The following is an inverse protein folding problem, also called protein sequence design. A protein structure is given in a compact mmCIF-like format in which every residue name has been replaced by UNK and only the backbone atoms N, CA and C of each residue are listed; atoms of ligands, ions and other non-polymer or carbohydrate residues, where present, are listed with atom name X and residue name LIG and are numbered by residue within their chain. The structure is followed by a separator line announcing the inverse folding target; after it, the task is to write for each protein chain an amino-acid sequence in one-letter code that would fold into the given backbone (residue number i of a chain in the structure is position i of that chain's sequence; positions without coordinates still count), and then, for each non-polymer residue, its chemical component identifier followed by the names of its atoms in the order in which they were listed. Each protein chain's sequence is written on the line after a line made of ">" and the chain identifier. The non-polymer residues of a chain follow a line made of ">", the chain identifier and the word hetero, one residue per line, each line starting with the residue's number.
data_IF_163643611073
#
_entry.id   IF_163643611073
#
_cell.length_a   1.000
_cell.length_b   1.000
_cell.length_c   1.000
_cell.angle_alpha   90.00
_cell.angle_beta   90.00
_cell.angle_gamma   90.00
#
_symmetry.space_group_name_H-M   'P 1'
#
loop_
_entity.id
_entity.type
_entity.pdbx_description
1 polymer ?
#
# COMPACT_ATOMS: atom_id res chain seq x y z
N UNK A 1 -5.08 -14.37 -3.63
CA UNK A 1 -5.56 -14.91 -3.05
C UNK A 1 -5.47 -14.64 -1.33
N UNK A 2 -4.06 -13.86 -1.03
CA UNK A 2 -3.74 -13.83 0.17
C UNK A 2 -4.46 -12.75 0.89
N UNK A 3 -5.53 -12.16 -0.16
CA UNK A 3 -6.49 -10.72 0.81
C UNK A 3 -7.56 -11.46 0.96
N UNK A 4 -8.03 -12.50 0.94
CA UNK A 4 -9.40 -13.42 1.38
C UNK A 4 -9.75 -12.47 2.57
N UNK A 5 -8.86 -13.47 3.87
CA UNK A 5 -9.28 -12.88 5.31
C UNK A 5 -8.90 -11.66 5.25
N UNK A 6 -8.70 -10.77 4.87
CA UNK A 6 -8.87 -9.41 4.76
C UNK A 6 -9.94 -8.87 4.43
N UNK A 7 -10.50 -8.91 3.27
CA UNK A 7 -12.00 -8.81 2.58
C UNK A 7 -12.80 -9.07 3.45
N UNK A 8 -12.95 -10.54 4.22
CA UNK A 8 -13.82 -10.71 5.25
C UNK A 8 -14.33 -9.97 6.29
N UNK A 9 -12.60 -9.34 6.97
CA UNK A 9 -12.79 -8.54 8.38
C UNK A 9 -13.78 -7.20 7.70
N UNK A 10 -13.33 -6.42 5.86
CA UNK A 10 -13.76 -5.73 5.79
C UNK A 10 -16.12 -6.07 5.64
N UNK A 11 -16.25 -7.03 4.78
CA UNK A 11 -17.53 -7.16 4.54
C UNK A 11 -18.41 -7.71 5.96
N UNK A 12 -17.52 -8.27 6.93
CA UNK A 12 -18.06 -8.00 8.04
C UNK A 12 -18.84 -6.88 9.09
N UNK A 13 -18.09 -5.77 8.91
CA UNK A 13 -18.53 -4.21 8.76
C UNK A 13 -19.57 -3.78 7.68
N UNK A 14 -19.82 -4.50 6.88
CA UNK A 14 -21.02 -3.47 5.56
C UNK A 14 -19.86 -2.66 4.89
N UNK A 15 -18.86 -3.20 4.79
CA UNK A 15 -17.73 -2.71 3.40
C UNK A 15 -18.29 -3.01 2.33
N UNK A 16 -18.49 -3.31 0.74
CA UNK A 16 -17.38 -3.99 -0.04
C UNK A 16 -16.40 -4.16 -0.03
N UNK A 17 -15.59 -4.95 -0.63
CA UNK A 17 -14.47 -5.25 -0.92
C UNK A 17 -13.54 -6.15 -1.94
N UNK A 18 -13.07 -5.32 -2.64
CA UNK A 18 -12.22 -5.60 -3.92
C UNK A 18 -10.72 -5.75 -3.90
N UNK A 19 -10.02 -6.64 -4.37
CA UNK A 19 -8.95 -7.18 -4.44
C UNK A 19 -8.44 -6.87 -6.19
N UNK A 20 -7.46 -6.27 -5.97
CA UNK A 20 -7.07 -5.71 -7.01
C UNK A 20 -5.60 -6.08 -7.53
N UNK A 21 -5.30 -6.99 -8.43
CA UNK A 21 -3.86 -6.94 -8.75
C UNK A 21 -3.76 -6.29 -10.08
N UNK A 22 -3.01 -4.96 -9.58
CA UNK A 22 -2.93 -3.70 -10.57
C UNK A 22 -1.01 -4.28 -10.83
N UNK A 23 -0.81 -3.08 -12.27
CA UNK A 23 0.38 -3.49 -12.64
C UNK A 23 1.61 -4.22 -11.56
N UNK A 24 2.46 -4.74 -12.24
CA UNK A 24 3.28 -6.27 -12.45
C UNK A 24 3.01 -6.85 -10.99
N UNK A 25 1.37 -6.71 -10.67
CA UNK A 25 1.08 -7.57 -9.31
C UNK A 25 0.06 -8.69 -10.07
N UNK A 26 0.33 -10.03 -9.24
CA UNK A 26 -0.73 -11.29 -9.90
C UNK A 26 -0.63 -11.50 -11.38
N UNK A 27 -1.79 -12.03 -11.89
CA UNK A 27 -2.02 -12.12 -13.13
C UNK A 27 -1.92 -10.56 -13.72
N UNK A 28 -1.94 -9.19 -13.36
CA UNK A 28 -1.69 -7.87 -14.10
C UNK A 28 -0.25 -7.83 -14.19
N UNK A 29 1.14 -8.65 -13.71
CA UNK A 29 2.02 -8.59 -13.81
C UNK A 29 2.82 -9.51 -15.08
N UNK A 30 1.57 -10.05 -15.83
CA UNK A 30 2.33 -10.90 -16.86
C UNK A 30 2.10 -9.72 -18.43
N UNK A 31 1.54 -8.93 -18.27
CA UNK A 31 1.53 -7.47 -19.35
C UNK A 31 1.59 -6.52 -18.43
N UNK A 32 1.23 -5.97 -17.48
CA UNK A 32 1.78 -4.97 -16.90
C UNK A 32 2.80 -5.04 -15.96
N UNK A 33 3.92 -3.88 -16.39
CA UNK A 33 5.12 -3.63 -15.57
C UNK A 33 4.88 -2.77 -14.32
N UNK A 34 5.88 -3.28 -13.53
CA UNK A 34 5.72 -2.21 -11.36
C UNK A 34 5.55 -0.75 -12.31
N UNK A 35 4.92 0.00 -11.81
CA UNK A 35 5.00 1.44 -11.95
C UNK A 35 5.07 2.16 -11.03
N UNK A 36 5.68 3.33 -10.88
CA UNK A 36 5.45 4.41 -9.64
C UNK A 36 4.03 4.99 -9.19
N UNK A 37 3.54 5.68 -10.86
CA UNK A 37 2.30 6.40 -10.72
C UNK A 37 1.41 5.41 -10.58
N UNK A 38 0.99 4.84 -9.56
CA UNK A 38 -0.17 4.10 -9.27
C UNK A 38 -1.00 4.48 -9.60
N UNK A 39 -1.42 5.91 -9.09
CA UNK A 39 -2.95 6.38 -9.21
C UNK A 39 -3.45 6.38 -10.63
N UNK A 40 -2.67 5.97 -11.74
CA UNK A 40 -3.05 6.23 -12.72
C UNK A 40 -3.84 4.14 -13.05
N UNK A 41 -3.71 3.55 -11.93
CA UNK A 41 -4.15 2.60 -11.85
C UNK A 41 -5.66 2.27 -11.25
N UNK A 42 -5.43 3.34 -10.22
CA UNK A 42 -6.89 3.72 -9.27
C UNK A 42 -7.93 4.62 -10.34
N UNK A 43 -7.29 5.40 -10.94
CA UNK A 43 -8.54 6.00 -11.61
C UNK A 43 -9.03 5.37 -12.64
N UNK A 44 -8.22 4.44 -13.31
CA UNK A 44 -8.99 3.19 -14.24
C UNK A 44 -9.83 2.26 -13.38
N UNK A 45 -9.38 1.84 -12.40
CA UNK A 45 -10.22 0.69 -11.50
C UNK A 45 -12.00 1.86 -11.04
N UNK A 46 -11.40 2.89 -10.52
CA UNK A 46 -12.72 3.23 -10.24
C UNK A 46 -13.59 4.22 -11.06
N UNK A 47 -12.85 4.31 -12.18
CA UNK A 47 -13.71 4.75 -13.51
C UNK A 47 -14.29 3.48 -14.01
N UNK A 48 -13.92 2.50 -13.80
CA UNK A 48 -15.00 1.08 -14.64
C UNK A 48 -15.60 0.54 -13.59
N UNK A 49 -15.87 1.34 -11.92
CA UNK A 49 -17.01 1.01 -10.83
C UNK A 49 -18.37 2.03 -11.54
N UNK A 50 -17.76 2.81 -12.27
CA UNK A 50 -18.81 3.55 -12.62
C UNK A 50 -19.99 4.45 -11.53
N UNK A 51 -19.36 4.60 -10.72
CA UNK A 51 -19.75 5.64 -9.50
C UNK A 51 -20.75 4.61 -8.47
N UNK A 52 -21.12 3.29 -8.58
CA UNK A 52 -21.32 2.04 -7.98
C UNK A 52 -21.41 2.11 -6.43
N UNK A 53 -20.48 2.97 -6.15
CA UNK A 53 -20.24 3.37 -4.36
C UNK A 53 -20.11 4.96 -4.26
N UNK A 54 -20.90 5.50 -3.15
CA UNK A 54 -20.79 6.80 -2.81
C UNK A 54 -19.45 6.98 -1.86
N UNK A 55 -19.06 5.96 -1.25
CA UNK A 55 -17.51 6.06 -0.24
C UNK A 55 -16.60 4.75 -1.06
N UNK A 56 -15.51 5.45 -0.94
CA UNK A 56 -14.57 4.77 -1.24
C UNK A 56 -13.65 4.61 -0.70
N UNK A 57 -12.82 3.88 0.25
CA UNK A 57 -10.90 3.81 0.41
C UNK A 57 -9.98 2.99 -0.14
N UNK A 58 -8.60 3.17 0.33
CA UNK A 58 -8.27 2.29 -0.29
C UNK A 58 -7.18 1.64 0.71
N UNK A 59 -7.03 0.18 0.48
CA UNK A 59 -5.95 -0.38 1.63
C UNK A 59 -4.64 -1.03 0.85
N UNK A 60 -3.34 -0.78 1.29
CA UNK A 60 -2.38 -1.31 0.62
C UNK A 60 -1.73 -1.87 1.86
N UNK A 61 -1.04 -3.46 1.28
CA UNK A 61 -0.07 -4.06 2.28
C UNK A 61 1.32 -4.17 1.23
N UNK A 62 2.38 -4.23 2.22
CA UNK A 62 3.94 -4.46 1.94
C UNK A 62 4.08 -3.46 0.78
N UNK A 63 4.36 -3.56 -0.37
CA UNK A 63 4.41 -2.56 -1.90
C UNK A 63 2.86 -1.66 -1.94
N UNK A 64 2.17 -2.20 -1.71
CA UNK A 64 0.70 -1.84 -1.69
C UNK A 64 0.57 -0.52 -0.91
N UNK A 65 0.96 -0.45 0.40
CA UNK A 65 1.21 0.69 1.40
C UNK A 65 2.08 1.75 0.85
N UNK A 66 3.05 1.87 -0.28
CA UNK A 66 3.32 2.84 -1.38
C UNK A 66 2.42 3.12 -2.21
N UNK A 67 1.42 1.93 -2.81
CA UNK A 67 0.25 2.32 -3.76
C UNK A 67 -0.63 3.01 -3.26
N UNK A 68 -0.95 2.53 -2.00
CA UNK A 68 -2.67 3.29 -1.75
C UNK A 68 -2.81 4.43 -1.39
N UNK A 69 -0.87 4.93 -0.21
CA UNK A 69 -1.64 6.74 -0.19
C UNK A 69 -0.93 7.09 -0.95
N UNK A 70 -0.06 6.71 -2.29
CA UNK A 70 0.17 8.19 -3.59
C UNK A 70 -1.29 7.69 -4.36
N UNK A 71 -1.68 6.58 -4.60
CA UNK A 71 -3.14 6.58 -5.61
C UNK A 71 -3.89 7.70 -4.46
N UNK A 72 -4.44 7.87 -3.53
CA UNK A 72 -5.34 8.17 -2.50
C UNK A 72 -4.79 10.00 -2.62
N UNK A 73 -3.73 10.36 -2.87
CA UNK A 73 -2.96 11.81 -3.16
C UNK A 73 -3.24 12.37 -4.32
N UNK A 74 -3.36 11.31 -5.42
CA UNK A 74 -3.99 12.04 -6.42
C UNK A 74 -5.65 11.84 -7.27
N UNK A 75 -6.22 10.85 -6.16
CA UNK A 75 -7.87 10.17 -6.49
C UNK A 75 -8.35 10.75 -5.74
N UNK A 76 -8.87 11.84 -5.97
CA UNK A 76 -9.66 12.52 -4.62
C UNK A 76 -11.23 11.51 -4.45
N UNK A 77 -11.76 10.51 -5.34
CA UNK A 77 -12.94 9.98 -5.32
C UNK A 77 -12.32 8.63 -3.82
N UNK A 78 -10.89 8.48 -3.76
CA UNK A 78 -10.37 7.84 -2.30
C UNK A 78 -10.36 8.19 -0.87
N UNK A 79 -11.77 8.53 -0.33
CA UNK A 79 -11.93 9.47 1.11
C UNK A 79 -11.46 9.18 2.25
N UNK A 80 -10.70 7.52 1.82
CA UNK A 80 -9.64 7.20 2.98
C UNK A 80 -9.11 5.92 3.04
N UNK A 81 -7.56 6.22 3.32
CA UNK A 81 -6.50 5.13 3.03
C UNK A 81 -5.54 4.48 4.31
N UNK A 82 -5.53 3.49 4.27
CA UNK A 82 -5.04 2.32 4.94
C UNK A 82 -3.69 1.87 4.37
N UNK A 83 -2.51 1.68 5.02
CA UNK A 83 -1.09 1.00 4.39
C UNK A 83 -0.16 0.63 5.84
N UNK A 84 -0.34 -1.08 5.04
CA UNK A 84 0.24 -1.74 6.31
C UNK A 84 1.59 -1.81 5.74
N UNK A 85 2.99 -1.84 6.62
CA UNK A 85 4.00 -1.95 6.32
C UNK A 85 4.79 -1.47 5.06
N UNK A 86 4.58 -0.10 4.73
CA UNK A 86 4.50 0.19 3.24
C UNK A 86 5.87 1.51 3.24
N UNK A 87 6.76 1.41 2.49
CA UNK A 87 7.97 2.12 2.04
C UNK A 87 8.12 3.10 1.80
N UNK A 88 8.60 4.58 2.55
CA UNK A 88 8.03 6.18 2.08
C UNK A 88 9.14 5.74 0.61
N UNK A 89 10.53 5.51 1.05
CA UNK A 89 10.87 5.07 -0.58
C UNK A 89 12.00 3.66 -0.78
N UNK A 90 10.99 3.01 -1.44
CA UNK A 90 11.46 1.58 -1.80
C UNK A 90 12.85 1.54 -1.87
N UNK A 91 13.04 2.00 -3.21
CA UNK A 91 14.65 1.85 -3.87
C UNK A 91 15.78 2.47 -2.81
N UNK A 92 15.16 3.30 -2.13
CA UNK A 92 16.00 3.49 -0.56
C UNK A 92 16.27 2.44 0.17
N UNK A 93 15.29 1.37 0.34
CA UNK A 93 16.20 0.14 0.91
C UNK A 93 16.85 -0.55 0.27
N UNK A 94 16.92 -0.93 -0.80
CA UNK A 94 17.47 -1.63 -2.02
C UNK A 94 18.42 -2.71 -1.42
N UNK A 95 19.81 -2.54 -1.25
CA UNK A 95 21.08 -2.60 -0.50
C UNK A 95 20.41 -3.56 1.30
N UNK A 96 19.62 -3.25 1.62
CA UNK A 96 19.01 -4.11 2.72
C UNK A 96 17.89 -5.38 2.04
N UNK A 97 17.36 -4.96 1.05
CA UNK A 97 16.45 -6.36 0.88
C UNK A 97 16.87 -7.56 0.27
N UNK A 98 16.41 -8.83 0.73
CA UNK A 98 16.79 -9.84 0.21
C UNK A 98 16.80 -9.89 -1.41
N UNK A 99 17.67 -10.74 -1.57
CA UNK A 99 17.74 -11.21 -3.09
C UNK A 99 16.82 -11.50 -3.71
N UNK A 100 16.04 -12.00 -3.43
CA UNK A 100 14.52 -12.83 -4.09
C UNK A 100 13.66 -11.51 -4.07
N UNK A 101 14.06 -10.83 -3.08
CA UNK A 101 12.84 -9.07 -3.55
C UNK A 101 13.16 -8.59 -4.88
N UNK A 102 14.91 -8.71 -4.49
CA UNK A 102 15.37 -7.38 -5.55
C UNK A 102 15.47 -8.13 -7.10
N UNK A 103 15.27 -9.51 -7.08
CA UNK A 103 15.48 -10.34 -8.34
C UNK A 103 13.82 -10.21 -8.74
N UNK A 104 12.66 -10.55 -7.73
CA UNK A 104 11.17 -10.70 -7.85
C UNK A 104 10.72 -9.23 -8.73
N UNK A 105 11.25 -7.72 -8.65
CA UNK A 105 11.43 -6.35 -8.61
C UNK A 105 11.81 -6.24 -9.70
N UNK A 106 13.08 -6.45 -9.93
CA UNK A 106 14.23 -6.52 -11.64
C UNK A 106 13.46 -7.53 -12.38
N UNK A 107 12.54 -8.52 -12.25
CA UNK A 107 11.65 -9.24 -13.69
C UNK A 107 10.30 -8.07 -13.63
N UNK A 108 9.56 -7.92 -12.75
CA UNK A 108 8.52 -7.34 -12.33
C UNK A 108 8.57 -5.97 -13.00
N UNK A 109 9.30 -5.25 -13.12
CA UNK A 109 9.47 -3.68 -13.30
C UNK A 109 10.11 -3.96 -14.81
N UNK A 110 10.50 -5.24 -15.34
CA UNK A 110 11.14 -5.03 -16.90
C UNK A 110 12.33 -4.61 -16.54
N UNK A 111 13.58 -4.39 -15.91
CA UNK A 111 14.79 -4.17 -15.66
C UNK A 111 15.54 -5.27 -16.19
N UNK A 112 16.80 -4.11 -16.79
CA UNK A 112 17.52 -5.67 -17.69
C UNK A 112 18.92 -6.04 -16.71
N UNK A 113 19.22 -5.50 -16.04
CA UNK A 113 19.90 -5.95 -14.79
C UNK A 113 19.77 -5.05 -13.55
N UNK A 114 20.39 -5.34 -11.91
CA UNK A 114 20.52 -4.90 -11.35
C UNK A 114 20.13 -3.19 -10.97
N UNK A 115 21.58 -2.62 -11.57
CA UNK A 115 21.43 -1.83 -11.62
C UNK A 115 19.77 -0.33 -12.37
N UNK A 116 19.13 -0.86 -13.19
CA UNK A 116 18.13 -0.38 -13.74
C UNK A 116 17.14 -0.72 -12.95
N UNK A 117 16.90 -2.26 -12.16
CA UNK A 117 16.15 -2.12 -11.23
C UNK A 117 16.01 -1.65 -9.86
N UNK A 118 17.49 -1.05 -9.09
CA UNK A 118 17.58 -0.29 -8.34
C UNK A 118 16.84 1.45 -8.76
N UNK A 119 17.38 1.67 -10.36
CA UNK A 119 16.42 3.11 -10.58
C UNK A 119 15.36 2.73 -10.79
N UNK A 120 14.75 2.02 -11.08
CA UNK A 120 13.18 2.05 -10.94
C UNK A 120 12.57 1.85 -9.67
N UNK A 121 13.21 1.22 -9.04
CA UNK A 121 12.97 1.34 -7.57
C UNK A 121 13.13 2.61 -6.69
N UNK A 122 13.58 3.25 -7.09
CA UNK A 122 14.09 4.77 -5.92
C UNK A 122 13.10 5.78 -7.16
N UNK A 123 12.00 5.40 -8.31
CA UNK A 123 11.16 5.92 -8.59
C UNK A 123 9.77 5.70 -7.50
N UNK A 124 9.57 4.53 -7.17
CA UNK A 124 9.02 4.51 -6.31
C UNK A 124 8.86 5.47 -4.39
N UNK A 125 9.14 6.25 -4.87
CA UNK A 125 9.11 7.61 -3.79
C UNK A 125 7.97 8.38 -3.66
N UNK A 126 7.56 8.71 -2.13
CA UNK A 126 6.48 9.39 -1.56
C UNK A 126 6.64 10.76 -1.44
N UNK A 127 8.02 11.17 -1.49
CA UNK A 127 8.58 12.59 -1.19
C UNK A 127 7.76 13.66 -2.24
N UNK A 128 7.25 14.79 -1.43
CA UNK A 128 6.29 15.28 -2.37
C UNK A 128 4.91 15.12 -2.86
N UNK A 129 4.67 13.77 -2.73
CA UNK A 129 3.18 13.61 -2.35
C UNK A 129 2.29 13.17 -1.34
N UNK A 130 2.95 12.77 0.18
CA UNK A 130 1.96 12.92 0.74
C UNK A 130 1.49 14.25 1.51
N UNK A 131 2.37 15.29 1.15
CA UNK A 131 1.89 16.25 1.46
C UNK A 131 0.40 16.90 0.94
N UNK A 132 0.22 16.36 -0.26
CA UNK A 132 -1.31 16.52 -1.34
C UNK A 132 -1.76 15.21 -0.40
N UNK A 133 -2.29 14.23 0.07
CA UNK A 133 -2.82 13.14 0.75
C UNK A 133 -4.09 13.84 1.68
N UNK A 134 -4.61 14.40 1.42
CA UNK A 134 -6.16 15.20 1.89
C UNK A 134 -6.70 14.35 2.80
N UNK A 135 -6.69 12.97 2.24
CA UNK A 135 -8.04 11.82 2.73
C UNK A 135 -7.85 11.44 4.35
N UNK A 136 -8.25 11.43 4.99
CA UNK A 136 -7.46 10.76 6.63
C UNK A 136 -7.02 9.48 6.17
N UNK A 137 -5.72 9.31 7.12
CA UNK A 137 -4.87 7.93 6.25
C UNK A 137 -4.04 7.21 7.46
N UNK A 138 -4.40 6.46 7.76
CA UNK A 138 -3.79 5.02 8.73
C UNK A 138 -2.94 4.34 8.34
N UNK A 139 -2.04 4.83 8.75
CA UNK A 139 -0.48 3.95 8.95
C UNK A 139 -0.04 2.95 9.47
N UNK A 140 -0.26 1.62 9.61
CA UNK A 140 0.18 0.48 11.06
C UNK A 140 1.43 -0.35 9.99
N UNK A 141 2.62 -0.56 11.16
CA UNK A 141 3.47 -1.73 10.61
C UNK A 141 4.28 -2.22 12.02
N UNK A 142 4.33 -3.48 12.11
CA UNK A 142 5.25 -3.93 13.11
C UNK A 142 6.68 -3.72 13.43
N UNK A 143 6.93 -3.85 14.56
CA UNK A 143 8.26 -3.16 14.73
C UNK A 143 9.30 -4.14 14.41
N UNK A 144 8.88 -5.70 14.30
CA UNK A 144 9.56 -6.74 14.43
C UNK A 144 10.09 -6.85 12.74
N UNK A 145 9.62 -5.63 11.81
CA UNK A 145 9.39 -6.03 10.11
C UNK A 145 10.82 -6.16 9.86
N UNK A 146 11.25 -6.82 9.60
CA UNK A 146 13.00 -7.01 8.92
C UNK A 146 12.82 -6.77 7.10
N UNK A 147 11.66 -6.52 6.36
CA UNK A 147 12.00 -6.11 5.57
C UNK A 147 12.01 -4.65 4.98
N UNK A 148 11.12 -4.01 5.87
CA UNK A 148 10.71 -2.58 5.55
C UNK A 148 11.05 -1.84 7.37
N UNK A 149 11.58 -1.08 7.27
CA UNK A 149 11.95 -0.67 8.67
C UNK A 149 10.48 0.31 9.26
N UNK A 150 10.13 0.15 10.21
CA UNK A 150 8.75 0.30 10.71
C UNK A 150 9.18 1.67 10.95
N UNK A 151 10.36 3.09 10.65
CA UNK A 151 10.39 3.93 10.72
C UNK A 151 9.75 4.58 9.11
N UNK A 152 10.43 3.83 8.61
CA UNK A 152 9.33 3.93 6.42
C UNK A 152 8.21 4.43 6.75
N UNK A 153 7.53 3.58 7.48
CA UNK A 153 6.06 3.39 7.89
C UNK A 153 5.62 4.85 8.91
N UNK A 154 6.67 5.04 9.68
CA UNK A 154 6.16 6.11 10.27
C UNK A 154 6.51 7.91 9.46
N UNK A 155 7.30 7.99 9.06
CA UNK A 155 7.81 8.62 8.16
C UNK A 155 6.64 9.16 6.95
N UNK A 156 5.48 7.94 6.67
CA UNK A 156 4.59 8.64 5.60
C UNK A 156 3.32 8.94 6.94
N UNK A 157 3.02 8.45 7.84
CA UNK A 157 2.22 9.11 8.68
C UNK A 157 2.54 10.68 9.25
N UNK A 158 3.64 10.82 9.30
CA UNK A 158 4.25 12.25 9.87
C UNK A 158 4.58 13.25 9.02
N UNK A 159 4.46 13.05 7.33
CA UNK A 159 4.34 13.39 5.97
C UNK A 159 2.89 13.78 5.78
N UNK A 160 1.86 12.69 6.02
CA UNK A 160 0.83 13.41 5.47
C UNK A 160 -0.66 14.16 6.61
N UNK A 161 -1.04 14.95 6.00
CA UNK A 161 -1.75 16.16 7.13
C UNK A 161 -2.60 15.76 7.45
N UNK A 162 -2.92 14.56 7.53
CA UNK A 162 -4.58 14.18 8.09
C UNK A 162 -3.57 12.25 8.88
N UNK A 163 -2.46 11.92 8.78
CA UNK A 163 -1.71 10.68 9.09
C UNK A 163 -2.02 10.76 10.47
N UNK A 164 -2.33 9.13 10.53
CA UNK A 164 -2.37 7.99 11.75
C UNK A 164 -1.26 7.04 11.96
N UNK A 165 -1.05 7.16 12.99
CA UNK A 165 0.55 6.04 12.88
C UNK A 165 0.19 5.19 14.23
N UNK A 166 0.36 3.48 13.89
CA UNK A 166 0.20 2.37 14.77
C UNK A 166 1.43 1.22 14.84
N UNK A 167 1.59 0.87 15.54
CA UNK A 167 3.53 0.34 15.82
C UNK A 167 2.65 -0.75 16.81
N UNK A 168 2.66 -1.99 16.20
CA UNK A 168 2.17 -3.32 16.75
C UNK A 168 4.05 -3.74 17.15
N UNK A 169 4.25 -3.84 18.68
CA UNK A 169 5.46 -3.78 19.18
C UNK A 169 5.73 -5.51 18.51
N UNK A 170 5.50 -6.70 18.34
CA UNK A 170 5.49 -7.88 18.21
C UNK A 170 5.24 -8.30 16.80
N UNK A 171 4.59 -7.40 16.11
CA UNK A 171 4.36 -7.79 14.40
C UNK A 171 5.41 -7.83 13.53
N UNK A 172 5.57 -8.58 13.19
CA UNK A 172 6.29 -8.50 11.58
C UNK A 172 6.13 -8.20 10.51
N UNK A 173 6.36 -8.25 9.27
CA UNK A 173 6.33 -7.69 8.31
C UNK A 173 4.75 -7.76 7.69
N UNK A 174 3.94 -6.74 7.15
CA UNK A 174 2.52 -6.47 7.14
C UNK A 174 2.01 -7.09 8.45
N UNK A 175 2.37 -7.55 9.83
CA UNK A 175 1.43 -7.69 10.64
C UNK A 175 1.31 -9.55 10.77
N UNK A 176 1.78 -9.98 10.00
CA UNK A 176 1.02 -11.55 9.18
C UNK A 176 1.39 -12.29 10.68
N UNK A 177 2.12 -11.87 11.67
CA UNK A 177 1.75 -12.63 12.59
C UNK A 177 0.77 -12.52 13.70
N UNK A 178 0.47 -11.00 13.86
CA UNK A 178 -0.62 -10.83 14.92
C UNK A 178 -1.69 -9.94 13.68
N UNK A 179 -2.10 -11.13 12.90
CA UNK A 179 -3.29 -10.39 11.91
C UNK A 179 -4.69 -10.17 12.78
N UNK A 180 -5.00 -11.11 13.69
CA UNK A 180 -6.01 -10.94 14.53
C UNK A 180 -5.88 -9.26 15.74
N UNK A 181 -4.90 -8.69 15.56
CA UNK A 181 -5.24 -7.20 15.71
C UNK A 181 -5.01 -6.83 14.92
N UNK A 182 -4.07 -6.50 13.52
CA UNK A 182 -3.72 -5.93 12.43
C UNK A 182 -5.20 -5.63 11.76
N UNK A 183 -5.66 -6.81 11.19
CA UNK A 183 -6.93 -6.86 11.06
C UNK A 183 -7.96 -5.75 11.11
N UNK A 184 -8.58 -6.77 12.21
CA UNK A 184 -10.01 -5.50 12.18
C UNK A 184 -9.31 -4.49 12.77
N UNK A 185 -8.29 -3.37 13.87
CA UNK A 185 -7.74 -2.23 13.46
C UNK A 185 -8.21 -1.92 12.40
N UNK A 186 -7.43 -1.84 11.10
CA UNK A 186 -7.97 -1.27 9.83
C UNK A 186 -8.86 -1.27 9.61
N UNK A 187 -9.72 -2.49 9.54
CA UNK A 187 -10.90 -2.55 9.09
C UNK A 187 -12.36 -1.59 9.69
N UNK A 188 -11.64 -1.73 11.16
CA UNK A 188 -12.41 -0.92 12.09
C UNK A 188 -12.38 0.75 11.88
N UNK A 189 -10.99 1.26 11.65
CA UNK A 189 -10.88 2.14 11.35
C UNK A 189 -11.30 2.91 9.78
N UNK A 190 -11.17 2.37 8.54
CA UNK A 190 -11.81 2.16 7.63
C UNK A 190 -13.31 2.23 7.45
N UNK A 191 -14.19 1.56 8.47
CA UNK A 191 -15.43 1.40 8.92
C UNK A 191 -15.68 3.14 9.35
N UNK A 192 -15.40 3.24 10.43
CA UNK A 192 -15.47 4.45 10.77
C UNK A 192 -15.12 5.86 9.81
N UNK A 193 -14.04 6.13 8.74
CA UNK A 193 -13.95 7.16 8.41
C UNK A 193 -15.00 7.15 6.66
N UNK A 194 -15.46 5.77 6.92
CA UNK A 194 -16.62 5.98 5.41
C UNK A 194 -17.86 5.28 5.78
N UNK A 195 -18.25 5.96 7.15
CA UNK A 195 -19.82 5.72 8.08
C UNK A 195 -20.42 6.68 7.29
#
# INVERSE_FOLDING_TARGET
>A
EEFWRLQNVMIARGMAALSLDGPGQGEGGYTLLIRHDYEAAATAILDALDGRFSRVGALGVSLGGYYAPRAAAFEPRIQAVAGISGAFNFGALWDSLPELTRETFRVKSGAADDAQARDRALALDLEGVLDKLQAPALFVTGKLDRLIPWESTAMQANLAPNGWFVLLDEGNHVCANVPYIARPLVADWLSEQLA
#
